data_IF_996173690737
#
_entry.id   IF_996173690737
#
_cell.length_a   1.000
_cell.length_b   1.000
_cell.length_c   1.000
_cell.angle_alpha   90.00
_cell.angle_beta   90.00
_cell.angle_gamma   90.00
#
_symmetry.space_group_name_H-M   'P 1'
#
loop_
_entity.id
_entity.type
_entity.pdbx_description
1 polymer ?
#
# COMPACT_ATOMS: atom_id res chain seq x y z
N UNK A 1 3.51 -0.45 -7.85
CA UNK A 1 4.87 0.72 -8.30
C UNK A 1 5.85 -0.63 -8.23
N UNK A 2 7.35 -0.18 -7.10
CA UNK A 2 8.25 -1.14 -7.62
C UNK A 2 8.98 -1.54 -8.10
N UNK A 3 9.42 -2.76 -8.54
CA UNK A 3 10.20 -3.31 -9.65
C UNK A 3 9.54 -3.73 -11.16
N UNK A 4 10.22 -3.14 -11.90
CA UNK A 4 9.79 -2.94 -13.62
C UNK A 4 9.68 -4.65 -13.74
N UNK A 5 8.22 -5.08 -14.23
CA UNK A 5 7.98 -6.18 -15.00
C UNK A 5 7.99 -7.18 -13.96
N UNK A 6 8.42 -7.36 -12.76
CA UNK A 6 8.60 -8.72 -11.55
C UNK A 6 6.82 -8.58 -11.66
N UNK A 7 5.88 -7.60 -11.01
CA UNK A 7 4.60 -8.06 -11.33
C UNK A 7 3.67 -8.64 -12.34
N UNK A 8 3.56 -8.26 -13.37
CA UNK A 8 3.41 -8.67 -14.66
C UNK A 8 3.74 -10.02 -14.73
N UNK A 9 4.85 -10.16 -14.91
CA UNK A 9 5.53 -11.46 -15.48
C UNK A 9 5.80 -12.58 -14.36
N UNK A 10 5.57 -11.89 -13.30
CA UNK A 10 6.32 -13.16 -12.24
C UNK A 10 4.74 -13.20 -11.71
N UNK A 11 4.69 -12.12 -10.56
CA UNK A 11 3.54 -12.05 -9.40
C UNK A 11 2.25 -12.19 -9.99
N UNK A 12 1.98 -12.03 -10.81
CA UNK A 12 0.29 -11.89 -11.38
C UNK A 12 0.29 -13.82 -12.12
N UNK A 13 1.06 -14.28 -12.61
CA UNK A 13 0.85 -15.63 -12.51
C UNK A 13 1.15 -16.41 -11.48
N UNK A 14 1.61 -16.14 -10.50
CA UNK A 14 1.36 -17.01 -9.19
C UNK A 14 -0.06 -16.44 -8.26
N UNK A 15 -0.86 -15.96 -8.75
CA UNK A 15 -2.07 -15.23 -8.25
C UNK A 15 -3.01 -16.77 -7.74
N UNK A 16 -3.21 -16.23 -6.98
CA UNK A 16 -4.60 -17.57 -5.87
C UNK A 16 -6.14 -16.48 -5.66
N UNK A 17 -7.08 -17.06 -6.01
CA UNK A 17 -8.11 -16.27 -5.39
C UNK A 17 -8.29 -16.43 -4.19
N UNK A 18 -8.80 -15.80 -3.14
CA UNK A 18 -9.31 -15.79 -1.98
C UNK A 18 -10.34 -14.95 -1.54
N UNK A 19 -10.72 -14.97 -0.18
CA UNK A 19 -11.42 -13.80 0.10
C UNK A 19 -11.73 -13.22 1.87
N UNK A 20 -11.59 -12.43 1.76
CA UNK A 20 -11.64 -11.39 3.06
C UNK A 20 -11.85 -12.47 4.12
N UNK A 21 -13.41 -12.70 3.92
CA UNK A 21 -13.89 -13.98 4.95
C UNK A 21 -13.45 -14.48 5.20
N UNK A 22 -12.08 -15.45 4.53
CA UNK A 22 -11.80 -16.62 4.96
C UNK A 22 -10.32 -16.11 5.96
N UNK A 23 -10.33 -15.33 6.26
CA UNK A 23 -9.03 -14.91 6.51
C UNK A 23 -8.98 -14.83 8.39
N UNK A 24 -9.40 -16.42 8.88
CA UNK A 24 -10.01 -16.34 10.42
C UNK A 24 -8.39 -15.97 11.16
N UNK A 25 -8.19 -15.87 12.05
CA UNK A 25 -7.36 -15.47 13.10
C UNK A 25 -6.18 -14.71 12.89
N UNK A 26 -6.07 -13.88 11.50
CA UNK A 26 -5.26 -13.69 10.99
C UNK A 26 -4.85 -11.64 11.45
N UNK A 27 -3.89 -11.64 11.24
CA UNK A 27 -3.55 -10.16 11.68
C UNK A 27 -2.87 -9.47 10.00
N UNK A 28 -4.09 -8.56 9.35
CA UNK A 28 -3.44 -8.45 7.89
C UNK A 28 -2.70 -7.14 8.54
N UNK A 29 -1.15 -6.96 7.93
CA UNK A 29 -0.64 -5.60 7.52
C UNK A 29 -1.22 -4.98 6.04
N UNK A 30 -1.79 -4.08 6.19
CA UNK A 30 -1.74 -2.97 5.12
C UNK A 30 -0.88 -1.87 4.64
N UNK A 31 -0.10 -1.65 3.66
CA UNK A 31 0.51 -0.53 3.47
C UNK A 31 -0.80 0.52 2.66
N UNK A 32 -1.06 1.48 3.44
CA UNK A 32 -1.81 2.71 3.42
C UNK A 32 -1.49 3.17 2.70
N UNK A 33 -0.64 3.84 2.02
CA UNK A 33 -0.15 4.89 1.14
C UNK A 33 -1.21 4.73 0.07
N UNK A 34 -1.50 3.27 -0.78
CA UNK A 34 -2.47 3.16 -1.75
C UNK A 34 -4.01 3.74 -1.20
N UNK A 35 -4.59 3.45 0.12
CA UNK A 35 -5.52 4.05 0.40
C UNK A 35 -5.57 5.53 0.76
N UNK A 36 -4.15 5.91 1.36
CA UNK A 36 -4.40 7.42 1.01
C UNK A 36 -4.52 8.41 -0.51
N UNK A 37 -3.74 7.86 -1.20
CA UNK A 37 -3.78 8.34 -2.87
C UNK A 37 -5.05 8.12 -3.02
N UNK A 38 -5.87 6.83 -3.12
CA UNK A 38 -7.09 6.92 -3.06
C UNK A 38 -8.41 7.80 -2.86
N UNK A 39 -8.45 8.06 -1.78
CA UNK A 39 -8.79 8.94 -0.86
C UNK A 39 -8.86 10.12 -0.98
N UNK A 40 -7.79 10.84 -1.58
CA UNK A 40 -7.27 11.99 -1.67
C UNK A 40 -7.80 12.62 -3.33
N UNK A 41 -7.92 11.13 -4.12
CA UNK A 41 -8.13 11.31 -5.31
C UNK A 41 -9.83 11.20 -5.80
N UNK A 42 -10.76 11.21 -4.72
CA UNK A 42 -12.08 11.37 -4.77
C UNK A 42 -12.62 12.55 -4.66
N UNK A 43 -11.37 13.26 -4.22
CA UNK A 43 -11.89 15.09 -4.23
C UNK A 43 -10.64 15.79 -4.48
N UNK A 44 -10.13 15.04 -5.83
CA UNK A 44 -8.52 15.59 -6.07
C UNK A 44 -8.44 17.30 -6.52
N UNK A 45 -9.82 17.92 -6.76
CA UNK A 45 -9.70 19.28 -7.99
C UNK A 45 -9.97 19.88 -6.23
N UNK A 46 -10.97 19.75 -5.25
CA UNK A 46 -11.31 20.70 -4.17
C UNK A 46 -9.94 20.99 -3.48
N UNK A 47 -9.25 19.47 -3.07
CA UNK A 47 -7.73 19.44 -2.36
C UNK A 47 -6.98 20.13 -3.17
N UNK A 48 -6.54 20.12 -4.84
CA UNK A 48 -5.73 21.11 -5.53
C UNK A 48 -6.24 22.58 -5.07
N UNK A 49 -7.01 23.37 -5.43
CA UNK A 49 -7.93 24.64 -5.27
C UNK A 49 -7.81 24.94 -3.90
N UNK A 50 -7.39 24.15 -2.76
CA UNK A 50 -7.63 24.29 -1.01
C UNK A 50 -8.94 24.60 -0.92
N UNK A 51 -9.69 24.06 -1.58
CA UNK A 51 -11.32 24.39 -0.86
C UNK A 51 -11.65 23.21 0.04
N UNK A 52 -11.70 23.52 1.10
CA UNK A 52 -12.56 22.73 2.66
C UNK A 52 -13.46 21.83 1.95
N UNK A 53 -12.54 20.56 2.14
CA UNK A 53 -13.57 19.24 1.89
C UNK A 53 -12.73 18.35 2.67
N UNK A 54 -14.12 17.40 3.31
CA UNK A 54 -14.05 16.07 4.56
C UNK A 54 -14.22 14.69 3.59
N UNK A 55 -14.58 15.18 2.55
CA UNK A 55 -14.68 13.81 1.12
C UNK A 55 -13.62 13.18 1.00
N UNK A 56 -12.16 13.32 1.19
CA UNK A 56 -11.31 12.12 1.17
C UNK A 56 -11.14 11.74 2.85
N UNK A 57 -11.53 12.21 3.91
CA UNK A 57 -11.62 11.46 5.40
C UNK A 57 -12.61 10.56 5.09
N UNK A 58 -13.99 11.20 4.20
CA UNK A 58 -15.21 9.85 4.35
C UNK A 58 -14.71 8.70 3.22
N UNK A 59 -13.70 9.17 2.06
CA UNK A 59 -13.37 8.17 1.22
C UNK A 59 -12.49 6.76 2.09
N UNK A 60 -11.71 7.21 2.85
CA UNK A 60 -10.90 6.32 3.91
C UNK A 60 -11.44 5.69 4.95
N UNK A 61 -12.50 6.49 5.45
CA UNK A 61 -13.42 5.63 6.80
C UNK A 61 -14.22 4.68 6.15
N UNK A 62 -14.77 4.69 4.79
CA UNK A 62 -15.49 3.77 4.06
C UNK A 62 -14.65 2.75 3.88
N UNK A 63 -13.73 2.67 2.97
CA UNK A 63 -12.46 1.63 2.95
C UNK A 63 -12.68 1.09 4.00
N UNK A 64 -12.08 1.83 5.08
CA UNK A 64 -11.57 1.15 6.54
C UNK A 64 -12.61 0.33 6.96
N UNK A 65 -13.67 0.75 7.04
CA UNK A 65 -15.22 -0.09 7.21
C UNK A 65 -15.13 -1.17 6.90
N UNK A 66 -15.43 -1.02 5.08
CA UNK A 66 -16.22 -2.30 4.28
C UNK A 66 -14.45 -2.98 4.58
N UNK A 67 -13.50 -2.75 4.60
CA UNK A 67 -12.72 -4.30 4.91
C UNK A 67 -13.03 -4.49 5.84
N UNK A 68 -12.89 -3.84 6.91
CA UNK A 68 -13.21 -4.24 8.34
C UNK A 68 -14.33 -5.17 8.67
N UNK A 69 -15.96 -4.89 7.70
CA UNK A 69 -16.79 -5.31 8.02
C UNK A 69 -16.86 -7.21 7.58
N UNK A 70 -15.76 -6.70 6.07
CA UNK A 70 -15.59 -8.10 4.87
C UNK A 70 -14.50 -9.28 6.18
N UNK A 71 -13.76 -8.67 7.04
CA UNK A 71 -12.89 -9.73 7.33
C UNK A 71 -13.87 -10.42 8.47
N UNK A 72 -13.43 -11.58 9.13
CA UNK A 72 -13.73 -12.36 10.22
C UNK A 72 -14.17 -11.47 11.99
N UNK A 73 -14.54 -11.53 12.51
CA UNK A 73 -14.52 -11.47 14.26
C UNK A 73 -13.06 -11.42 15.03
N UNK A 74 -12.68 -12.21 14.66
CA UNK A 74 -11.47 -12.98 14.96
C UNK A 74 -10.01 -12.63 14.20
N UNK A 75 -10.27 -11.69 13.26
CA UNK A 75 -9.42 -11.15 12.02
C UNK A 75 -8.74 -9.31 12.88
N UNK A 76 -7.85 -8.79 12.91
CA UNK A 76 -7.53 -7.40 12.57
C UNK A 76 -6.46 -6.92 11.93
N UNK A 77 -6.39 -5.38 11.63
CA UNK A 77 -5.79 -4.68 10.72
C UNK A 77 -4.88 -4.28 11.76
N UNK A 78 -3.52 -3.96 10.56
CA UNK A 78 -2.21 -3.17 11.29
C UNK A 78 -2.06 -2.40 9.98
N UNK A 79 -2.62 -1.12 10.20
CA UNK A 79 -2.02 -0.19 9.24
C UNK A 79 -0.65 0.79 8.87
N UNK A 80 0.10 0.72 8.37
CA UNK A 80 1.23 1.13 8.51
C UNK A 80 1.57 2.20 7.40
N UNK A 81 1.61 3.55 8.05
CA UNK A 81 2.08 4.54 7.11
C UNK A 81 3.72 4.72 6.94
N UNK A 82 3.77 5.34 6.01
CA UNK A 82 5.20 5.69 5.39
C UNK A 82 5.46 6.75 6.86
N UNK A 83 6.84 6.89 6.61
CA UNK A 83 7.41 8.13 7.70
C UNK A 83 8.46 9.22 6.92
N UNK A 84 9.93 9.01 7.20
CA UNK A 84 10.60 10.37 6.92
C UNK A 84 10.69 9.39 5.61
N UNK A 85 11.03 10.28 4.57
CA UNK A 85 11.86 10.20 3.49
C UNK A 85 13.44 9.17 3.11
N UNK A 86 13.14 8.40 2.58
CA UNK A 86 14.62 7.61 2.70
C UNK A 86 15.15 8.04 1.29
N UNK A 87 16.41 8.46 1.94
CA UNK A 87 17.84 9.15 1.11
C UNK A 87 17.65 8.87 0.14
N UNK A 88 17.80 7.12 -0.24
CA UNK A 88 18.01 6.45 -1.50
C UNK A 88 17.11 6.96 -2.77
N UNK A 89 16.00 7.21 -1.94
CA UNK A 89 14.85 6.99 -2.86
C UNK A 89 14.50 8.89 -3.47
N UNK A 90 15.62 10.05 -3.03
CA UNK A 90 15.25 11.22 -3.16
C UNK A 90 14.88 11.53 -4.55
N UNK A 91 15.92 10.83 -5.78
CA UNK A 91 15.63 11.09 -6.84
C UNK A 91 14.14 10.66 -8.08
N UNK A 92 14.01 9.51 -7.11
CA UNK A 92 12.51 8.56 -7.17
C UNK A 92 11.67 10.28 -6.75
N UNK A 93 11.66 10.24 -5.89
CA UNK A 93 10.49 11.45 -5.21
C UNK A 93 10.29 13.02 -5.58
N UNK A 94 11.78 13.06 -6.19
CA UNK A 94 11.25 15.02 -7.19
C UNK A 94 11.12 14.47 -8.71
N UNK A 95 11.46 13.38 -8.72
CA UNK A 95 10.58 13.39 -10.49
C UNK A 95 9.11 12.77 -10.00
N UNK A 96 8.98 12.23 -8.95
CA UNK A 96 7.23 12.29 -8.72
C UNK A 96 6.90 13.58 -8.71
N UNK A 97 7.70 14.47 -7.50
CA UNK A 97 7.20 15.95 -7.56
C UNK A 97 7.30 16.79 -8.59
N UNK A 98 8.10 16.71 -9.94
CA UNK A 98 8.05 17.66 -10.85
C UNK A 98 6.83 17.00 -11.58
N UNK A 99 6.64 15.75 -11.92
CA UNK A 99 5.55 15.08 -12.36
C UNK A 99 4.11 16.01 -11.74
N UNK A 100 3.53 15.98 -10.30
CA UNK A 100 2.99 16.29 -9.59
C UNK A 100 2.31 17.96 -10.56
N UNK A 101 3.70 19.33 -10.17
CA UNK A 101 3.78 20.16 -10.81
C UNK A 101 3.09 20.38 -12.32
N UNK A 102 3.90 19.26 -13.21
CA UNK A 102 3.71 19.69 -14.31
C UNK A 102 2.16 19.33 -14.55
N UNK A 103 1.37 17.71 -13.68
CA UNK A 103 -0.28 18.25 -13.76
C UNK A 103 -0.67 19.22 -13.18
N UNK A 104 -0.09 19.83 -12.12
CA UNK A 104 -1.02 21.14 -11.82
C UNK A 104 -1.32 22.14 -12.63
N UNK A 105 -0.52 22.19 -13.52
CA UNK A 105 -0.29 22.92 -14.49
C UNK A 105 -1.34 22.95 -15.61
N UNK A 106 -1.15 21.55 -16.26
CA UNK A 106 -2.24 21.30 -16.61
C UNK A 106 -3.75 20.99 -16.16
N UNK A 107 -3.70 20.95 -14.67
CA UNK A 107 -5.00 20.81 -14.60
C UNK A 107 -5.50 22.48 -14.53
N UNK A 108 -5.05 23.25 -14.06
CA UNK A 108 -5.16 24.45 -14.15
C UNK A 108 -5.67 25.48 -15.48
N UNK A 109 -4.99 24.99 -16.82
CA UNK A 109 -4.92 25.59 -18.08
C UNK A 109 -6.58 24.89 -18.47
N UNK A 110 -6.47 23.56 -18.02
CA UNK A 110 -7.95 22.96 -18.93
C UNK A 110 -8.71 23.18 -17.84
N UNK A 111 -9.24 23.61 -16.51
CA UNK A 111 -10.17 24.33 -15.55
C UNK A 111 -10.63 25.50 -15.84
N UNK A 112 -9.82 26.40 -16.74
CA UNK A 112 -9.78 28.24 -17.05
C UNK A 112 -10.33 27.73 -18.52
N UNK A 113 -10.22 27.07 -19.41
CA UNK A 113 -10.74 26.45 -20.57
C UNK A 113 -11.96 25.68 -20.24
N UNK A 114 -12.51 25.68 -19.28
CA UNK A 114 -13.67 24.52 -18.53
C UNK A 114 -13.80 23.45 -19.86
N UNK A 115 -12.79 22.73 -19.74
CA UNK A 115 -12.31 21.24 -19.85
C UNK A 115 -12.66 20.60 -18.56
N UNK A 116 -13.64 20.45 -17.56
CA UNK A 116 -13.85 19.47 -16.49
C UNK A 116 -13.50 18.27 -15.98
N UNK A 117 -13.68 17.26 -17.77
CA UNK A 117 -13.01 16.11 -17.50
C UNK A 117 -11.53 15.72 -17.74
N UNK A 118 -10.84 16.82 -18.70
CA UNK A 118 -9.01 16.39 -18.61
C UNK A 118 -8.95 16.92 -17.30
N UNK A 119 -9.27 18.28 -17.16
CA UNK A 119 -9.00 19.34 -15.26
C UNK A 119 -8.71 17.60 -14.59
N UNK A 120 -10.06 17.42 -14.16
CA UNK A 120 -10.15 16.30 -12.75
C UNK A 120 -8.85 15.14 -13.30
N UNK A 121 -8.43 14.59 -14.12
CA UNK A 121 -7.53 13.60 -14.58
C UNK A 121 -6.34 14.45 -14.31
N UNK A 122 -6.24 15.63 -14.38
CA UNK A 122 -5.10 16.17 -14.31
C UNK A 122 -4.94 16.85 -12.43
N UNK A 123 -5.85 17.08 -11.93
CA UNK A 123 -6.12 17.17 -10.60
C UNK A 123 -5.87 15.84 -9.66
N UNK A 124 -6.31 14.68 -10.21
CA UNK A 124 -6.05 13.41 -9.81
C UNK A 124 -4.43 13.02 -9.30
N UNK A 125 -3.57 13.25 -10.58
CA UNK A 125 -2.27 13.04 -10.99
C UNK A 125 -1.70 14.35 -10.07
N UNK A 126 -1.93 15.34 -9.69
CA UNK A 126 -1.73 16.13 -9.17
C UNK A 126 -1.56 16.56 -7.58
N UNK A 127 -2.94 15.59 -7.04
CA UNK A 127 -3.35 15.99 -5.82
C UNK A 127 -2.09 15.23 -4.69
N UNK A 128 -1.59 15.51 -3.47
CA UNK A 128 -0.95 15.46 -2.49
C UNK A 128 -2.00 15.21 -1.15
N UNK A 129 -1.84 14.18 -0.10
CA UNK A 129 -2.36 14.38 0.72
C UNK A 129 -1.98 15.34 1.65
N UNK A 130 -2.68 15.86 2.58
CA UNK A 130 -2.40 16.99 3.33
C UNK A 130 -1.90 16.43 4.66
N UNK A 131 -1.18 16.86 5.77
CA UNK A 131 -0.31 16.16 6.51
C UNK A 131 -1.43 16.50 7.93
N UNK A 132 -2.71 17.20 7.99
CA UNK A 132 -3.57 16.73 9.07
C UNK A 132 -4.20 15.67 8.32
N UNK A 133 -4.73 15.18 7.42
CA UNK A 133 -5.31 13.98 6.50
C UNK A 133 -4.71 12.75 7.37
N UNK A 134 -3.04 12.98 7.35
CA UNK A 134 -2.46 11.56 8.10
C UNK A 134 -2.75 11.73 9.81
N UNK A 135 -2.39 12.66 10.65
CA UNK A 135 -3.16 13.20 11.84
C UNK A 135 -4.54 12.38 11.67
N UNK A 136 -5.33 12.93 11.08
CA UNK A 136 -6.54 12.41 11.02
C UNK A 136 -7.02 10.85 11.11
N UNK A 137 -6.19 10.30 10.00
CA UNK A 137 -5.89 9.08 9.62
C UNK A 137 -5.27 7.91 11.18
N UNK A 138 -5.00 8.52 12.03
CA UNK A 138 -4.17 8.01 12.88
C UNK A 138 -5.38 7.87 14.14
N UNK A 139 -5.77 9.03 14.23
CA UNK A 139 -7.03 9.23 15.09
C UNK A 139 -8.43 8.44 14.84
N UNK A 140 -8.50 8.15 14.01
CA UNK A 140 -9.85 7.45 13.01
C UNK A 140 -9.34 6.21 13.03
N UNK A 141 -8.15 5.26 12.68
CA UNK A 141 -7.97 4.14 13.53
C UNK A 141 -7.65 3.74 14.73
N UNK A 142 -7.61 4.41 16.15
CA UNK A 142 -8.02 4.42 17.43
C UNK A 142 -8.77 4.02 17.72
N UNK A 143 -10.05 4.82 16.79
CA UNK A 143 -11.53 4.21 17.03
C UNK A 143 -12.02 2.98 17.26
N UNK A 144 -11.27 2.33 16.12
CA UNK A 144 -11.79 0.92 15.62
C UNK A 144 -10.92 -0.24 16.78
N UNK A 145 -11.80 -0.96 17.43
CA UNK A 145 -10.85 -1.62 18.67
C UNK A 145 -10.19 -2.99 17.66
N UNK A 146 -10.34 -3.48 16.63
CA UNK A 146 -9.63 -4.40 15.54
C UNK A 146 -8.49 -3.56 15.01
N UNK A 147 -8.49 -2.40 15.09
CA UNK A 147 -7.49 -2.10 13.90
C UNK A 147 -6.18 -1.05 15.18
N UNK A 148 -4.87 -1.51 14.54
CA UNK A 148 -3.58 -0.86 14.94
C UNK A 148 -3.31 0.04 14.04
N UNK A 149 -2.56 1.17 13.99
CA UNK A 149 -1.70 2.27 12.67
C UNK A 149 -0.17 2.47 13.53
N UNK A 150 0.42 2.48 12.59
CA UNK A 150 1.96 2.83 13.00
C UNK A 150 2.49 3.35 11.89
N UNK A 151 3.15 4.30 12.52
CA UNK A 151 4.07 5.18 11.65
C UNK A 151 5.24 4.21 11.58
N UNK A 152 5.97 3.77 10.08
CA UNK A 152 7.18 3.55 9.77
C UNK A 152 8.28 4.78 10.31
N UNK A 153 9.46 4.46 10.60
CA UNK A 153 10.21 4.90 10.25
C UNK A 153 10.65 5.68 9.05
N UNK A 154 10.56 5.40 8.62
CA UNK A 154 10.86 5.43 6.66
C UNK A 154 10.02 4.88 5.52
N UNK A 155 9.72 3.70 5.41
CA UNK A 155 9.18 2.83 4.39
C UNK A 155 8.13 1.98 5.03
N UNK A 156 6.79 2.41 4.78
CA UNK A 156 5.57 0.98 5.26
C UNK A 156 6.01 -0.16 4.52
N UNK A 157 7.03 -0.36 3.49
CA UNK A 157 7.08 -1.74 2.92
C UNK A 157 8.34 -2.62 3.80
N UNK A 158 9.37 -1.56 4.45
CA UNK A 158 10.52 -2.52 5.52
C UNK A 158 9.69 -3.15 6.76
N UNK A 159 8.57 -1.65 6.99
CA UNK A 159 7.98 -1.64 8.37
C UNK A 159 7.13 -3.14 8.01
N UNK A 160 6.38 -3.00 7.69
CA UNK A 160 5.44 -4.21 7.15
C UNK A 160 6.45 -5.71 7.10
N UNK A 161 7.28 -5.83 6.12
CA UNK A 161 8.26 -6.78 6.23
C UNK A 161 9.04 -7.33 7.92
N UNK A 162 9.49 -6.44 8.37
CA UNK A 162 9.74 -6.58 9.83
C UNK A 162 8.96 -6.89 10.75
N UNK A 163 7.16 -6.48 10.68
CA UNK A 163 6.05 -7.01 11.47
C UNK A 163 6.01 -8.28 11.14
N UNK A 164 6.42 -9.06 9.71
CA UNK A 164 5.92 -10.07 9.16
C UNK A 164 6.56 -11.09 9.98
N UNK A 165 8.12 -10.72 10.05
CA UNK A 165 8.91 -11.77 10.00
C UNK A 165 8.94 -11.55 12.13
N UNK A 166 8.68 -10.84 12.70
CA UNK A 166 8.45 -10.39 14.19
C UNK A 166 6.96 -11.87 14.60
N UNK A 167 6.15 -11.88 13.47
CA UNK A 167 4.70 -12.51 13.90
C UNK A 167 3.92 -11.64 14.07
N UNK A 168 3.99 -10.53 14.09
CA UNK A 168 2.67 -9.40 14.64
C UNK A 168 1.81 -9.20 13.49
N UNK A 169 2.29 -9.48 12.47
CA UNK A 169 1.38 -9.45 11.04
C UNK A 169 1.25 -10.99 10.68
N UNK A 170 0.49 -11.60 10.02
CA UNK A 170 0.15 -12.64 9.72
C UNK A 170 0.26 -12.88 7.91
N UNK A 171 -0.14 -11.53 7.43
CA UNK A 171 -1.00 -11.63 5.79
C UNK A 171 -0.66 -9.93 5.28
N UNK A 172 -0.06 -9.43 4.05
CA UNK A 172 0.72 -8.39 3.88
C UNK A 172 -0.79 -7.81 2.70
N UNK A 173 -1.36 -7.34 3.13
CA UNK A 173 -2.00 -6.14 1.97
C UNK A 173 -1.05 -5.40 1.33
N UNK A 174 -1.00 -5.66 -0.08
CA UNK A 174 -0.78 -4.35 -1.02
C UNK A 174 -1.79 -3.82 -1.74
N UNK A 175 -2.07 -2.44 -1.30
CA UNK A 175 -2.98 -1.62 -1.56
C UNK A 175 -2.55 -1.04 -3.22
N UNK A 176 -1.25 -1.10 -3.07
CA UNK A 176 -1.04 -0.01 -4.58
C UNK A 176 -0.14 -1.35 -5.41
N UNK A 177 -0.79 -2.66 -5.39
CA UNK A 177 0.05 -3.27 -5.90
C UNK A 177 1.74 -2.90 -6.34
N UNK A 178 2.07 -2.99 -5.24
CA UNK A 178 3.52 -3.20 -5.72
C UNK A 178 4.34 -4.09 -5.40
N UNK A 179 5.15 -4.44 -6.04
CA UNK A 179 5.83 -5.90 -6.32
C UNK A 179 7.21 -5.66 -4.94
N UNK A 180 7.80 -4.70 -4.37
CA UNK A 180 8.66 -5.03 -3.55
C UNK A 180 8.50 -5.68 -2.26
N UNK A 181 7.64 -6.12 -1.94
CA UNK A 181 6.57 -7.17 -0.58
C UNK A 181 7.62 -8.19 -0.67
N UNK A 182 7.47 -8.92 -2.09
CA UNK A 182 8.05 -9.86 -2.45
C UNK A 182 9.78 -9.83 -2.33
N UNK A 183 10.29 -9.07 -2.80
CA UNK A 183 11.62 -8.58 -2.34
C UNK A 183 12.19 -8.69 -0.99
N UNK A 184 11.31 -7.86 -0.66
CA UNK A 184 11.84 -8.26 1.62
C UNK A 184 11.38 -10.14 2.10
N UNK A 185 10.99 -10.16 0.90
CA UNK A 185 11.26 -11.89 1.65
C UNK A 185 9.20 -12.22 2.35
N UNK A 186 8.32 -11.66 2.17
CA UNK A 186 7.24 -12.12 3.31
C UNK A 186 6.47 -13.04 2.23
N UNK A 187 6.15 -13.91 3.04
CA UNK A 187 5.60 -15.12 2.90
C UNK A 187 4.43 -15.31 2.42
N UNK A 188 3.60 -14.64 2.70
CA UNK A 188 1.82 -14.27 2.20
C UNK A 188 1.02 -12.73 1.92
N UNK A 189 1.21 -12.59 1.06
CA UNK A 189 1.05 -11.27 -0.01
C UNK A 189 -0.57 -11.49 -0.94
N UNK A 190 -1.09 -10.15 -0.48
CA UNK A 190 -2.68 -10.10 -1.00
C UNK A 190 -2.64 -8.80 -1.73
N UNK A 191 -2.90 -8.68 -2.74
CA UNK A 191 -3.56 -7.47 -4.13
C UNK A 191 -4.73 -8.15 -4.37
N UNK A 192 -4.90 -6.57 -5.28
CA UNK A 192 -6.55 -6.30 -5.79
C UNK A 192 -7.87 -7.27 -5.00
N UNK A 193 -7.74 -6.63 -3.46
CA UNK A 193 -9.09 -6.58 -3.11
C UNK A 193 -10.17 -5.85 -3.58
N UNK A 194 -10.96 -6.75 -4.05
CA UNK A 194 -12.47 -6.38 -4.40
C UNK A 194 -13.48 -5.85 -3.21
N UNK A 195 -14.41 -4.93 -4.09
CA UNK A 195 -15.59 -4.60 -3.20
C UNK A 195 -15.86 -5.38 -2.46
N UNK A 196 -16.13 -6.79 -2.99
CA UNK A 196 -16.94 -7.96 -2.60
C UNK A 196 -16.12 -8.92 -1.68
N UNK A 197 -14.53 -8.04 -1.14
CA UNK A 197 -13.90 -9.08 -0.66
C UNK A 197 -13.30 -10.28 -1.06
N UNK A 198 -12.96 -10.17 -2.80
CA UNK A 198 -12.18 -11.45 -3.14
C UNK A 198 -11.10 -10.72 -3.72
N UNK A 199 -9.95 -11.58 -3.89
CA UNK A 199 -8.64 -10.84 -3.91
C UNK A 199 -7.43 -11.69 -4.56
N UNK A 200 -6.36 -11.24 -4.35
CA UNK A 200 -5.36 -12.29 -5.04
C UNK A 200 -4.26 -12.70 -3.87
N UNK A 201 -3.59 -13.66 -3.71
CA UNK A 201 -2.62 -13.84 -3.03
C UNK A 201 -1.75 -14.51 -3.47
N UNK A 202 -0.62 -14.40 -3.31
CA UNK A 202 0.52 -15.04 -3.60
C UNK A 202 1.20 -15.50 -1.57
N UNK A 203 1.96 -16.45 -2.33
CA UNK A 203 2.62 -17.39 -1.27
C UNK A 203 3.70 -17.89 -1.77
N UNK A 204 4.96 -16.63 -1.53
CA UNK A 204 6.19 -16.07 -2.10
C UNK A 204 6.97 -17.08 -1.81
N UNK A 205 7.21 -17.82 -0.85
CA UNK A 205 8.34 -19.49 -0.93
C UNK A 205 7.26 -20.57 -1.57
N UNK A 206 6.32 -20.89 -1.88
CA UNK A 206 5.80 -21.70 -2.36
C UNK A 206 5.99 -21.69 -3.74
N UNK A 207 4.91 -20.38 -4.19
CA UNK A 207 4.49 -19.88 -5.40
C UNK A 207 5.08 -19.37 -6.23
N UNK A 208 6.46 -18.67 -5.68
CA UNK A 208 7.17 -17.77 -6.78
C UNK A 208 8.30 -18.65 -6.38
N UNK A 209 8.93 -18.98 -4.99
CA UNK A 209 10.31 -19.74 -4.92
C UNK A 209 10.36 -21.54 -5.05
N UNK A 210 8.98 -21.82 -5.54
CA UNK A 210 9.00 -23.71 -5.17
C UNK A 210 9.95 -24.58 -5.91
N UNK A 211 10.96 -23.63 -6.80
CA UNK A 211 12.66 -24.51 -6.84
C UNK A 211 13.59 -24.11 -6.00
N UNK A 212 13.24 -23.89 -5.10
CA UNK A 212 14.32 -23.44 -3.87
C UNK A 212 15.22 -25.27 -3.73
N UNK A 213 16.56 -25.13 -4.67
CA UNK A 213 17.75 -25.20 -4.09
C UNK A 213 18.29 -24.41 -3.50
N UNK A 214 18.33 -25.54 -1.61
CA UNK A 214 18.61 -25.17 -0.69
C UNK A 214 20.39 -25.21 -0.96
N UNK A 215 20.91 -24.08 -1.39
CA UNK A 215 22.25 -23.73 -1.38
C UNK A 215 22.72 -23.51 -0.09
N UNK A 216 22.95 -24.76 1.15
CA UNK A 216 23.80 -24.68 1.81
C UNK A 216 24.94 -24.26 1.67
N UNK A 217 25.84 -22.87 2.50
CA UNK A 217 27.15 -22.51 2.26
C UNK A 217 27.29 -23.91 3.40
N UNK A 218 28.10 -24.99 2.74
CA UNK A 218 28.90 -25.92 3.36
C UNK A 218 30.53 -25.16 3.75
N UNK A 219 30.46 -24.13 4.99
CA UNK A 219 32.01 -24.31 4.94
C UNK A 219 32.19 -25.11 5.66
N UNK A 220 33.58 -25.93 4.15
CA UNK A 220 34.13 -27.38 4.93
C UNK A 220 35.25 -26.25 5.47
N UNK A 221 35.63 -25.71 6.37
CA UNK A 221 37.16 -25.50 7.20
C UNK A 221 37.27 -26.97 7.17
N UNK A 222 38.31 -27.01 6.34
CA UNK A 222 39.49 -28.13 6.62
C UNK A 222 40.19 -27.79 7.72
N UNK A 223 39.96 -28.64 8.68
CA UNK A 223 41.27 -28.73 9.99
C UNK A 223 42.07 -29.66 9.03
N UNK A 224 43.24 -29.23 8.57
CA UNK A 224 44.51 -29.83 7.81
C UNK A 224 45.12 -29.87 9.35
N UNK A 225 45.42 -31.34 9.76
CA UNK A 225 46.53 -31.72 11.01
C UNK A 225 48.24 -31.28 10.29
#
# INVERSE_FOLDING_TARGET
>A
MGIKGLSKNVIKQAWREGRLQDLHGEVVGVDAAGWVVKAVQANARELCLEIDSRLHQAAFARMLQATMHLLPADASLVLVLDGAPWPLKASTQTARRSRRESAMVQAMEAEVAGDTATALKYFKRAVTAPAEFISWIIAECSKQPRVRCVVAPYEADAQLAWLERAGEVTVVYSAAEDSDFIVYGMRRVIYDVRADGRFHEVRVMHDVLGHVVVITWTTSLGLGR
#
